data_IF_055912708581
#
_entry.id   IF_055912708581
#
_cell.length_a   1.000
_cell.length_b   1.000
_cell.length_c   1.000
_cell.angle_alpha   90.00
_cell.angle_beta   90.00
_cell.angle_gamma   90.00
#
_symmetry.space_group_name_H-M   'P 1'
#
loop_
_entity.id
_entity.type
_entity.pdbx_description
1 polymer ?
#
# COMPACT_ATOMS: atom_id res chain seq x y z
N UNK A 1 -32.38 -19.10 -10.51
CA UNK A 1 -32.19 -19.13 -11.23
C UNK A 1 -30.29 -18.92 -11.09
N UNK A 2 -29.26 -19.66 -11.93
CA UNK A 2 -28.02 -19.81 -11.64
C UNK A 2 -27.55 -18.48 -12.52
N UNK A 3 -27.23 -17.44 -11.34
CA UNK A 3 -26.59 -16.59 -12.53
C UNK A 3 -25.00 -17.09 -12.73
N UNK A 4 -24.37 -17.32 -13.89
CA UNK A 4 -22.87 -18.05 -13.90
C UNK A 4 -22.16 -16.26 -13.45
N UNK A 5 -21.32 -16.40 -12.66
CA UNK A 5 -20.63 -15.19 -12.37
C UNK A 5 -19.60 -15.71 -13.59
N UNK A 6 -19.56 -14.59 -14.72
CA UNK A 6 -18.39 -14.54 -14.83
C UNK A 6 -17.46 -13.74 -14.66
N UNK A 7 -16.04 -14.44 -15.14
CA UNK A 7 -14.79 -14.10 -14.74
C UNK A 7 -14.40 -12.57 -15.06
N UNK A 8 -14.99 -11.65 -14.00
CA UNK A 8 -14.09 -10.82 -13.74
C UNK A 8 -13.38 -10.70 -12.99
N UNK A 9 -11.93 -11.00 -13.01
CA UNK A 9 -10.43 -10.11 -12.35
C UNK A 9 -10.19 -8.98 -12.24
N UNK A 10 -10.86 -7.81 -11.89
CA UNK A 10 -10.43 -6.79 -11.72
C UNK A 10 -8.98 -6.54 -10.77
N UNK A 11 -7.75 -6.42 -11.42
CA UNK A 11 -7.07 -5.22 -11.08
C UNK A 11 -6.32 -5.97 -10.18
N UNK A 12 -5.81 -7.19 -10.00
CA UNK A 12 -4.54 -7.97 -9.43
C UNK A 12 -4.09 -8.11 -10.82
N UNK A 13 -3.39 -7.40 -11.55
CA UNK A 13 -2.83 -7.76 -12.82
C UNK A 13 -1.52 -8.22 -12.12
N UNK A 14 -1.60 -9.84 -12.19
CA UNK A 14 -1.08 -11.08 -11.49
C UNK A 14 0.39 -10.76 -12.26
N UNK A 15 1.33 -10.17 -11.72
CA UNK A 15 2.59 -9.74 -12.10
C UNK A 15 2.86 -11.67 -11.06
N UNK A 16 2.07 -12.73 -11.39
CA UNK A 16 2.88 -13.92 -10.65
C UNK A 16 3.44 -14.62 -11.44
N UNK A 17 4.84 -13.78 -11.76
CA UNK A 17 5.98 -14.46 -12.26
C UNK A 17 5.83 -15.74 -10.74
N UNK A 18 6.28 -16.94 -11.24
CA UNK A 18 6.65 -18.32 -10.37
C UNK A 18 8.00 -17.63 -9.79
N UNK A 19 8.14 -16.86 -8.48
CA UNK A 19 9.29 -17.06 -7.87
C UNK A 19 10.35 -18.23 -7.86
N UNK A 20 9.50 -19.45 -8.49
CA UNK A 20 10.41 -20.76 -8.79
C UNK A 20 11.79 -20.37 -9.82
N UNK A 21 11.47 -19.48 -10.71
CA UNK A 21 12.09 -19.49 -11.84
C UNK A 21 13.71 -18.70 -12.06
N UNK A 22 13.48 -17.78 -10.39
CA UNK A 22 14.68 -16.93 -9.82
C UNK A 22 15.73 -17.61 -9.38
N UNK A 23 15.19 -19.04 -8.87
CA UNK A 23 16.47 -19.79 -7.79
C UNK A 23 17.04 -20.24 -8.70
N UNK A 24 18.52 -20.41 -9.32
CA UNK A 24 19.20 -20.93 -9.78
C UNK A 24 19.77 -22.25 -8.18
N UNK A 25 19.77 -23.29 -8.42
CA UNK A 25 20.10 -24.08 -7.42
C UNK A 25 21.67 -24.39 -6.75
N UNK A 26 21.95 -23.93 -5.73
CA UNK A 26 23.35 -24.44 -5.24
C UNK A 26 24.23 -23.48 -4.90
N UNK A 27 24.82 -22.37 -4.75
CA UNK A 27 25.64 -21.87 -4.05
C UNK A 27 25.84 -21.47 -2.72
N UNK A 28 26.63 -21.89 -2.13
CA UNK A 28 27.17 -21.29 -0.31
C UNK A 28 26.96 -19.79 -0.24
N UNK A 29 26.17 -19.93 0.72
CA UNK A 29 25.29 -18.46 1.72
C UNK A 29 26.53 -17.51 1.65
N UNK A 30 26.46 -16.36 1.04
CA UNK A 30 27.45 -15.09 1.24
C UNK A 30 28.14 -15.12 2.56
N UNK A 31 28.98 -14.50 3.32
CA UNK A 31 29.30 -14.17 4.51
C UNK A 31 28.54 -13.24 5.32
N UNK A 32 28.28 -13.62 6.15
CA UNK A 32 27.06 -12.87 7.53
C UNK A 32 28.37 -11.51 7.40
N UNK A 33 27.93 -10.66 6.37
CA UNK A 33 28.36 -9.62 6.75
C UNK A 33 27.47 -8.42 7.05
N UNK A 34 27.66 -7.45 8.52
CA UNK A 34 26.91 -6.84 8.83
C UNK A 34 26.37 -5.89 8.16
N UNK A 35 24.67 -5.71 8.51
CA UNK A 35 23.96 -5.28 7.23
C UNK A 35 24.38 -3.97 7.35
N UNK A 36 24.05 -3.65 5.99
CA UNK A 36 24.41 -2.09 5.40
C UNK A 36 23.17 -1.15 5.41
N UNK A 37 22.33 0.01 6.18
CA UNK A 37 21.23 0.25 6.06
C UNK A 37 21.27 1.51 5.16
N UNK A 38 20.40 1.63 3.91
CA UNK A 38 20.18 2.37 3.10
C UNK A 38 19.46 3.75 3.11
N UNK A 39 19.89 4.17 4.52
CA UNK A 39 19.68 5.47 4.96
C UNK A 39 19.89 6.63 4.10
N UNK A 40 20.90 6.80 3.28
CA UNK A 40 21.23 7.75 2.18
C UNK A 40 21.31 7.73 0.76
N UNK A 41 21.67 5.84 0.63
CA UNK A 41 21.35 5.46 -0.59
C UNK A 41 21.22 3.80 -0.63
N UNK A 42 21.20 3.17 -1.39
CA UNK A 42 21.06 1.74 -1.48
C UNK A 42 22.30 1.46 -1.97
N UNK A 43 23.11 0.53 -1.63
CA UNK A 43 24.37 -0.22 -2.05
C UNK A 43 23.91 -0.82 -3.01
N UNK A 44 24.90 -0.93 -4.19
CA UNK A 44 24.49 -1.69 -5.53
C UNK A 44 25.38 -2.59 -5.38
N UNK A 45 24.55 -4.03 -6.06
CA UNK A 45 25.19 -4.81 -6.33
C UNK A 45 24.71 -5.69 -7.78
N UNK A 46 25.01 -6.55 -8.40
CA UNK A 46 24.52 -7.37 -9.07
C UNK A 46 23.42 -8.85 -9.02
N UNK A 47 22.85 -9.11 -10.23
CA UNK A 47 21.80 -10.00 -9.74
C UNK A 47 22.71 -11.43 -9.23
N UNK A 48 23.43 -11.68 -9.44
CA UNK A 48 24.26 -12.77 -9.86
C UNK A 48 25.33 -12.82 -8.25
N UNK A 49 25.31 -11.94 -7.80
CA UNK A 49 26.22 -11.53 -6.32
C UNK A 49 25.64 -11.86 -5.48
N UNK A 50 23.99 -11.69 -5.53
CA UNK A 50 23.18 -12.68 -4.50
C UNK A 50 22.20 -13.28 -4.57
N UNK A 51 22.84 -14.32 -5.97
CA UNK A 51 21.96 -15.96 -6.28
C UNK A 51 20.78 -15.74 -7.08
N UNK A 52 20.39 -14.18 -7.93
CA UNK A 52 19.42 -14.43 -8.71
C UNK A 52 19.57 -14.68 -10.50
N UNK A 53 19.00 -14.86 -11.07
CA UNK A 53 19.44 -14.85 -12.47
C UNK A 53 19.21 -13.75 -13.06
N UNK A 54 20.05 -13.75 -13.78
CA UNK A 54 20.50 -12.23 -14.28
C UNK A 54 19.82 -12.32 -15.56
N UNK A 55 20.07 -13.33 -16.15
CA UNK A 55 19.23 -13.59 -17.55
C UNK A 55 17.42 -13.27 -17.93
N UNK A 56 16.77 -14.21 -16.43
CA UNK A 56 15.75 -13.86 -16.01
C UNK A 56 15.06 -12.42 -15.93
N UNK A 57 16.27 -11.83 -15.55
CA UNK A 57 15.49 -9.80 -15.04
C UNK A 57 15.93 -9.18 -16.34
N UNK A 58 16.73 -9.65 -17.05
CA UNK A 58 16.86 -9.27 -18.59
C UNK A 58 16.06 -9.53 -19.28
N UNK A 59 15.28 -10.54 -19.40
CA UNK A 59 14.23 -10.78 -19.88
C UNK A 59 12.88 -10.37 -19.59
N UNK A 60 12.74 -9.79 -18.51
CA UNK A 60 12.24 -9.56 -17.57
C UNK A 60 11.86 -7.68 -17.74
N UNK A 61 13.70 -7.33 -17.99
CA UNK A 61 13.71 -5.81 -18.36
C UNK A 61 13.25 -5.32 -19.87
N UNK A 62 13.53 -6.42 -21.04
CA UNK A 62 12.83 -6.20 -22.23
C UNK A 62 11.49 -6.59 -22.35
N UNK A 63 10.64 -7.27 -21.56
CA UNK A 63 9.15 -7.26 -21.81
C UNK A 63 8.56 -6.31 -21.09
N UNK A 64 8.79 -5.42 -20.09
CA UNK A 64 8.33 -3.93 -19.82
C UNK A 64 8.83 -3.00 -20.64
N UNK A 65 10.16 -3.05 -20.76
CA UNK A 65 10.14 -1.86 -21.84
C UNK A 65 9.94 -2.08 -23.18
N UNK A 66 9.17 -3.12 -23.46
CA UNK A 66 8.62 -3.23 -25.07
C UNK A 66 7.04 -3.05 -24.94
N UNK A 67 6.83 -2.97 -23.42
CA UNK A 67 5.19 -2.70 -23.15
C UNK A 67 4.07 -3.88 -22.95
N UNK A 68 4.99 -4.87 -22.58
CA UNK A 68 3.86 -6.28 -22.32
C UNK A 68 2.99 -6.13 -20.97
N UNK A 69 3.64 -5.11 -20.27
CA UNK A 69 2.74 -4.83 -18.83
C UNK A 69 2.29 -3.53 -18.57
N UNK A 70 1.84 -3.01 -20.04
CA UNK A 70 1.40 -1.93 -19.69
C UNK A 70 2.40 -0.95 -19.66
N UNK A 71 1.87 0.42 -18.83
CA UNK A 71 2.93 1.24 -18.85
C UNK A 71 3.56 1.46 -17.40
N UNK A 72 4.76 0.98 -17.63
CA UNK A 72 5.57 0.52 -16.15
C UNK A 72 6.50 1.61 -16.19
N UNK A 73 6.65 2.76 -15.07
CA UNK A 73 7.73 3.29 -15.03
C UNK A 73 8.81 3.16 -14.31
N UNK A 74 9.01 2.55 -13.30
CA UNK A 74 10.42 1.56 -13.05
C UNK A 74 9.70 -0.10 -12.30
N UNK A 75 11.36 -0.71 -12.72
CA UNK A 75 10.86 -1.86 -11.75
C UNK A 75 12.08 -1.66 -10.97
N UNK A 76 12.39 -2.71 -9.84
CA UNK A 76 13.58 -2.46 -8.93
C UNK A 76 13.81 -3.65 -8.11
N UNK A 77 15.12 -4.35 -8.39
CA UNK A 77 14.74 -5.82 -7.19
C UNK A 77 16.24 -5.11 -6.35
N UNK A 78 15.53 -5.65 -4.99
CA UNK A 78 16.67 -5.52 -3.98
C UNK A 78 16.64 -6.75 -3.23
N UNK A 79 17.98 -7.51 -2.89
CA UNK A 79 18.49 -8.76 -1.90
C UNK A 79 19.42 -8.23 -1.28
N UNK A 80 19.38 -8.85 0.13
CA UNK A 80 20.97 -8.86 1.29
C UNK A 80 20.80 -7.21 1.48
N UNK A 81 20.09 -6.29 1.37
CA UNK A 81 20.23 -4.92 1.43
C UNK A 81 21.17 -4.25 0.52
N UNK A 82 20.99 -4.62 -0.86
CA UNK A 82 21.30 -3.93 -1.70
C UNK A 82 20.10 -4.06 -2.99
N UNK A 83 20.64 -3.07 -3.70
CA UNK A 83 20.07 -2.67 -4.87
C UNK A 83 20.98 -3.58 -6.11
N UNK A 84 19.70 -4.95 -6.66
CA UNK A 84 20.23 -5.54 -7.81
C UNK A 84 20.80 -5.65 -8.84
N UNK A 85 19.06 -5.02 -8.91
CA UNK A 85 18.16 -4.64 -10.53
C UNK A 85 17.65 -2.99 -10.31
N UNK A 86 17.95 -2.38 -11.61
CA UNK A 86 16.68 -1.15 -11.27
C UNK A 86 16.63 -0.88 -13.22
N UNK A 87 15.59 -0.86 -13.69
CA UNK A 87 15.04 -0.61 -15.14
C UNK A 87 14.19 0.68 -14.85
N UNK A 88 14.48 1.35 -15.67
CA UNK A 88 13.33 2.86 -15.97
C UNK A 88 12.91 2.86 -17.23
N UNK A 89 11.85 3.27 -17.27
CA UNK A 89 10.88 3.30 -18.63
C UNK A 89 10.79 4.74 -18.85
N UNK A 90 10.53 5.40 -19.74
CA UNK A 90 10.31 6.60 -19.99
C UNK A 90 8.82 6.73 -20.38
N UNK A 91 7.72 7.72 -20.51
CA UNK A 91 6.83 7.85 -20.85
C UNK A 91 6.88 9.12 -21.02
N UNK A 92 6.08 9.61 -22.39
CA UNK A 92 5.36 11.05 -22.81
C UNK A 92 4.26 10.90 -21.98
N UNK A 93 4.08 11.54 -20.59
CA UNK A 93 2.98 11.58 -20.11
C UNK A 93 2.05 12.38 -20.65
N UNK A 94 2.53 14.00 -20.74
CA UNK A 94 2.30 15.09 -21.49
C UNK A 94 1.22 14.30 -22.51
N UNK A 95 1.69 13.76 -23.49
CA UNK A 95 1.21 12.89 -24.51
C UNK A 95 0.26 12.10 -24.26
N UNK A 96 0.40 11.21 -23.29
CA UNK A 96 -0.57 9.95 -23.03
C UNK A 96 -1.62 10.56 -22.02
N UNK A 97 -1.58 11.63 -21.47
CA UNK A 97 -2.65 12.41 -20.58
C UNK A 97 -3.05 13.84 -20.85
N UNK A 98 -2.66 14.12 -22.27
CA UNK A 98 -3.24 15.12 -23.00
C UNK A 98 -4.43 15.80 -22.75
N UNK A 99 -5.99 15.26 -22.49
CA UNK A 99 -6.80 15.30 -22.03
C UNK A 99 -7.07 15.27 -20.83
N UNK A 100 -6.73 14.23 -19.75
CA UNK A 100 -7.18 14.08 -18.63
C UNK A 100 -6.30 15.28 -17.57
N UNK A 101 -4.88 15.10 -18.02
CA UNK A 101 -4.69 16.83 -17.21
C UNK A 101 -4.82 17.85 -17.45
N UNK A 102 -5.86 17.85 -18.55
CA UNK A 102 -6.84 19.42 -18.50
C UNK A 102 -8.37 19.15 -17.93
N UNK A 103 -8.40 18.03 -16.83
CA UNK A 103 -9.73 18.17 -16.49
C UNK A 103 -9.44 18.24 -14.89
N UNK A 104 -9.76 19.58 -14.30
CA UNK A 104 -9.73 19.50 -12.72
C UNK A 104 -10.76 18.69 -12.17
N UNK A 105 -10.35 17.82 -11.21
CA UNK A 105 -11.06 17.10 -10.01
C UNK A 105 -10.49 15.99 -9.43
N UNK A 106 -11.50 15.18 -8.69
CA UNK A 106 -10.87 13.99 -8.47
C UNK A 106 -10.67 12.89 -9.33
N UNK A 107 -10.24 12.00 -9.09
CA UNK A 107 -10.14 10.97 -10.31
C UNK A 107 -11.10 10.42 -11.25
N UNK A 108 -12.37 11.11 -10.98
CA UNK A 108 -13.68 10.72 -11.65
C UNK A 108 -13.52 12.09 -12.28
N UNK A 109 -13.33 12.32 -13.11
CA UNK A 109 -13.66 13.42 -14.37
C UNK A 109 -15.44 14.05 -13.91
N UNK A 110 -16.34 12.87 -13.15
CA UNK A 110 -17.46 13.78 -13.46
C UNK A 110 -17.95 14.07 -12.27
N UNK A 111 -17.07 14.52 -11.19
CA UNK A 111 -16.76 15.17 -9.69
C UNK A 111 -16.21 16.30 -9.98
N UNK A 112 -16.29 17.67 -10.00
CA UNK A 112 -15.30 18.60 -9.47
C UNK A 112 -14.64 18.82 -8.07
N UNK A 113 -12.94 18.81 -8.28
CA UNK A 113 -12.25 18.74 -7.04
C UNK A 113 -10.55 19.01 -7.10
N UNK A 114 -9.89 18.88 -6.56
CA UNK A 114 -8.75 19.35 -6.46
C UNK A 114 -7.24 18.41 -6.64
N UNK A 115 -8.43 16.90 -6.55
CA UNK A 115 -7.55 15.74 -6.44
C UNK A 115 -7.38 14.95 -7.52
N UNK A 116 -7.86 15.31 -8.59
CA UNK A 116 -7.38 15.16 -10.07
C UNK A 116 -5.58 14.21 -10.17
N UNK A 117 -5.90 13.15 -10.29
CA UNK A 117 -4.28 12.60 -10.09
C UNK A 117 -3.47 12.80 -11.35
N UNK A 118 -4.24 13.11 -12.54
CA UNK A 118 -3.52 13.53 -13.77
C UNK A 118 -3.39 15.08 -13.83
N UNK A 119 -4.03 16.21 -12.38
CA UNK A 119 -3.74 17.31 -12.34
C UNK A 119 -1.99 17.72 -12.59
N UNK A 120 -1.81 18.99 -13.50
CA UNK A 120 -0.74 19.22 -13.40
C UNK A 120 0.23 19.63 -11.90
N UNK A 121 -0.82 19.99 -11.01
CA UNK A 121 -0.01 20.40 -9.77
C UNK A 121 0.00 19.05 -8.91
N UNK A 122 -0.67 17.90 -8.95
CA UNK A 122 -0.58 16.80 -8.05
C UNK A 122 0.08 15.41 -8.88
N UNK A 123 -0.02 15.79 -10.16
CA UNK A 123 0.72 14.60 -11.23
C UNK A 123 2.39 14.76 -10.72
N UNK A 124 3.08 13.92 -10.38
CA UNK A 124 4.38 14.01 -10.16
C UNK A 124 5.38 14.50 -11.50
N UNK A 125 5.00 14.05 -12.08
CA UNK A 125 5.75 14.60 -13.59
C UNK A 125 5.54 15.52 -14.18
N UNK A 126 4.36 16.29 -13.77
CA UNK A 126 4.40 18.27 -13.97
C UNK A 126 5.30 18.45 -12.61
N UNK A 127 5.19 18.29 -11.44
CA UNK A 127 5.91 18.88 -10.39
C UNK A 127 7.85 18.61 -10.68
N UNK A 128 8.21 18.48 -11.52
CA UNK A 128 9.83 18.09 -11.69
C UNK A 128 10.30 17.47 -10.12
N UNK A 129 9.11 16.14 -9.99
CA UNK A 129 10.10 15.81 -8.51
C UNK A 129 10.13 14.07 -8.90
N UNK A 130 10.93 13.53 -8.01
CA UNK A 130 10.94 11.98 -8.10
C UNK A 130 9.59 11.11 -7.44
N UNK A 131 9.16 11.92 -6.99
CA UNK A 131 8.14 11.44 -5.95
C UNK A 131 6.80 10.95 -6.77
N UNK A 132 6.23 9.76 -6.75
CA UNK A 132 5.32 9.11 -7.29
C UNK A 132 4.26 9.27 -6.23
N UNK A 133 2.49 9.05 -6.75
CA UNK A 133 1.79 8.48 -5.92
C UNK A 133 1.81 7.30 -5.61
N UNK A 134 1.49 6.82 -4.08
CA UNK A 134 1.14 5.94 -4.12
C UNK A 134 -0.13 4.94 -3.62
N UNK A 135 -1.39 5.58 -4.18
CA UNK A 135 -2.43 5.22 -4.38
C UNK A 135 -2.59 4.32 -2.35
N UNK A 136 -3.12 3.44 -2.97
CA UNK A 136 -3.61 2.18 -1.80
C UNK A 136 -2.15 1.81 -1.23
N UNK A 137 -1.24 2.24 -1.60
CA UNK A 137 0.00 1.62 -0.99
C UNK A 137 0.11 2.44 0.74
N UNK A 138 -0.68 3.54 0.67
CA UNK A 138 -0.79 4.68 1.57
C UNK A 138 -1.45 3.50 2.98
N UNK A 139 -2.58 3.14 2.48
CA UNK A 139 -2.84 2.38 3.52
C UNK A 139 -2.05 1.03 4.34
N UNK A 140 -0.86 1.05 3.41
CA UNK A 140 0.09 -0.11 4.54
C UNK A 140 1.36 1.19 5.34
N UNK A 141 1.43 2.24 4.67
CA UNK A 141 2.25 2.88 5.37
C UNK A 141 1.39 3.56 6.73
N UNK A 142 0.18 3.57 6.80
CA UNK A 142 -1.10 4.54 7.78
C UNK A 142 -0.79 2.84 9.10
N UNK A 143 -0.82 1.82 8.64
CA UNK A 143 -0.75 0.81 9.48
C UNK A 143 0.54 0.89 9.63
N UNK A 144 2.04 1.05 9.20
CA UNK A 144 3.48 1.19 10.00
C UNK A 144 3.48 1.92 10.62
N UNK A 145 2.86 3.82 10.59
CA UNK A 145 3.13 4.80 11.47
C UNK A 145 2.37 4.34 12.88
N UNK A 146 1.11 3.81 12.59
CA UNK A 146 0.26 3.50 13.73
C UNK A 146 1.06 2.37 14.83
N UNK A 147 1.90 1.54 13.91
CA UNK A 147 2.66 0.15 14.56
C UNK A 147 3.66 0.95 15.58
N UNK A 148 4.55 2.13 14.70
CA UNK A 148 5.54 3.03 15.47
C UNK A 148 4.87 4.00 16.89
N UNK A 149 4.08 4.49 16.17
CA UNK A 149 3.21 4.95 17.86
C UNK A 149 2.80 4.18 18.93
N UNK A 150 2.82 2.93 18.47
CA UNK A 150 2.09 1.60 19.50
C UNK A 150 3.78 1.32 19.93
N UNK A 151 4.69 1.36 19.55
CA UNK A 151 5.76 0.92 19.63
C UNK A 151 6.44 1.93 20.67
N UNK A 152 6.44 3.45 20.59
CA UNK A 152 6.72 4.37 20.99
C UNK A 152 5.44 4.47 22.39
N UNK A 153 4.65 3.59 22.68
CA UNK A 153 3.87 4.32 23.63
C UNK A 153 3.17 5.34 23.75
N UNK A 154 2.83 5.95 21.92
CA UNK A 154 2.14 7.37 22.14
C UNK A 154 0.66 6.75 21.91
N UNK A 155 0.39 5.30 21.44
CA UNK A 155 -0.89 5.28 21.11
C UNK A 155 -1.56 4.30 21.81
N UNK A 156 -2.20 4.26 22.80
CA UNK A 156 -1.95 3.70 24.07
C UNK A 156 -3.72 2.59 23.61
N UNK A 157 -4.44 3.13 22.91
CA UNK A 157 -5.60 2.48 22.70
C UNK A 157 -5.48 0.81 22.52
N UNK A 158 -6.08 -0.16 23.03
CA UNK A 158 -6.21 -1.04 22.29
C UNK A 158 -7.06 -1.29 20.50
N UNK A 159 -6.30 -2.17 19.73
CA UNK A 159 -7.08 -2.67 18.74
C UNK A 159 -8.75 -2.89 18.80
N UNK A 160 -8.46 -3.49 19.75
CA UNK A 160 -10.13 -3.73 20.16
C UNK A 160 -10.81 -2.60 20.59
N UNK A 161 -10.33 -1.82 20.69
CA UNK A 161 -11.18 -0.34 20.81
C UNK A 161 -12.44 -0.26 19.68
N UNK A 162 -13.71 0.45 19.81
CA UNK A 162 -14.47 0.57 18.72
C UNK A 162 -14.05 1.93 18.06
N UNK A 163 -13.82 2.37 16.87
CA UNK A 163 -13.65 3.61 16.67
C UNK A 163 -14.45 4.68 16.66
N UNK A 164 -15.82 4.23 16.54
CA UNK A 164 -17.14 5.26 16.90
C UNK A 164 -16.49 6.37 18.14
N UNK A 165 -15.78 5.57 19.10
CA UNK A 165 -15.37 6.09 20.44
C UNK A 165 -14.67 7.60 20.20
N UNK A 166 -13.83 8.03 19.12
CA UNK A 166 -13.93 8.69 18.81
C UNK A 166 -14.18 9.64 18.01
N UNK A 167 -15.14 9.78 17.66
CA UNK A 167 -16.35 10.94 17.33
C UNK A 167 -17.35 11.20 18.42
N UNK A 168 -17.91 12.37 17.83
CA UNK A 168 -19.34 13.05 18.71
C UNK A 168 -20.36 12.16 17.71
N UNK A 169 -20.78 11.26 18.08
CA UNK A 169 -21.88 10.00 17.89
C UNK A 169 -23.28 10.85 17.44
N UNK A 170 -23.36 12.46 18.24
CA UNK A 170 -24.50 13.19 18.15
C UNK A 170 -24.47 13.95 16.34
N UNK A 171 -23.28 13.36 15.67
CA UNK A 171 -22.68 14.24 14.25
C UNK A 171 -22.93 12.99 13.52
N UNK A 172 -22.95 11.54 14.20
CA UNK A 172 -22.38 10.17 13.00
C UNK A 172 -24.22 9.84 12.56
N UNK A 173 -24.03 9.81 11.22
CA UNK A 173 -25.33 9.17 11.20
C UNK A 173 -25.10 7.61 10.64
N UNK A 174 -26.19 6.89 10.53
CA UNK A 174 -26.51 5.59 10.25
C UNK A 174 -25.84 4.72 11.68
N UNK A 175 -25.91 5.15 12.72
CA UNK A 175 -25.27 4.77 14.02
C UNK A 175 -26.30 3.15 14.36
N UNK A 176 -25.71 2.47 14.35
CA UNK A 176 -26.51 1.12 14.52
C UNK A 176 -25.19 0.12 15.66
N UNK A 177 -25.66 -0.76 16.02
CA UNK A 177 -25.13 -1.54 16.77
C UNK A 177 -24.13 -2.40 16.25
N UNK A 178 -23.95 -2.58 15.00
CA UNK A 178 -22.51 -2.97 14.33
C UNK A 178 -22.12 -1.79 14.36
N UNK A 179 -21.93 -0.76 14.02
CA UNK A 179 -20.75 0.46 14.03
C UNK A 179 -20.33 0.57 15.37
N UNK A 180 -21.44 0.27 16.69
CA UNK A 180 -21.18 0.51 17.78
C UNK A 180 -19.67 -0.32 18.37
N UNK A 181 -19.40 -1.62 17.50
CA UNK A 181 -18.62 -2.50 17.59
C UNK A 181 -17.55 -3.04 16.84
N UNK A 182 -17.31 -1.97 15.62
CA UNK A 182 -16.25 -1.58 14.79
C UNK A 182 -15.42 -1.12 15.89
N UNK A 183 -14.52 -1.92 15.35
CA UNK A 183 -12.78 -1.95 16.19
C UNK A 183 -11.84 -1.68 15.42
N UNK A 184 -10.92 -0.73 15.99
CA UNK A 184 -9.91 -0.20 15.17
C UNK A 184 -9.18 -1.32 14.74
N UNK A 185 -9.28 -2.84 14.93
CA UNK A 185 -8.33 -4.13 14.30
C UNK A 185 -9.36 -3.84 13.01
N UNK A 186 -10.91 -3.96 12.77
CA UNK A 186 -11.76 -4.24 12.08
C UNK A 186 -11.30 -3.13 10.76
N UNK A 187 -10.93 -2.35 10.86
CA UNK A 187 -10.38 -1.16 10.00
C UNK A 187 -8.97 -1.54 9.26
N UNK A 188 -8.25 -2.01 10.22
CA UNK A 188 -6.77 -2.47 9.64
C UNK A 188 -7.10 -3.95 8.62
N UNK A 189 -8.42 -4.51 9.29
CA UNK A 189 -7.93 -5.82 8.69
C UNK A 189 -8.76 -5.93 7.41
N UNK A 190 -9.27 -4.53 6.76
CA UNK A 190 -10.62 -4.56 6.02
C UNK A 190 -11.53 -5.33 6.42
N UNK A 191 -12.50 -5.46 7.91
CA UNK A 191 -13.56 -6.29 7.93
C UNK A 191 -14.33 -5.44 8.86
N UNK A 192 -14.51 -4.32 8.75
CA UNK A 192 -15.25 -2.59 9.13
C UNK A 192 -17.09 -3.51 9.16
N UNK A 193 -17.30 -4.15 7.88
CA UNK A 193 -18.72 -4.40 7.80
C UNK A 193 -18.97 -3.36 7.14
N UNK A 194 -18.55 -2.03 7.03
CA UNK A 194 -19.07 -1.05 6.06
C UNK A 194 -19.65 -1.38 4.46
N UNK A 195 -20.62 -0.66 4.00
CA UNK A 195 -21.01 -0.49 2.85
C UNK A 195 -19.97 -0.50 1.80
N UNK A 196 -18.96 -0.99 1.75
CA UNK A 196 -18.06 -0.78 0.74
C UNK A 196 -18.04 -1.24 -0.47
N UNK A 197 -17.71 -0.96 -1.76
CA UNK A 197 -18.15 -1.97 -3.10
C UNK A 197 -17.06 -1.43 -4.12
N UNK A 198 -15.76 -0.22 -3.38
CA UNK A 198 -14.66 0.11 -4.18
C UNK A 198 -13.91 -1.39 -5.32
N UNK A 199 -14.01 -2.57 -5.05
CA UNK A 199 -12.83 -3.34 -5.90
C UNK A 199 -13.76 -4.11 -6.74
N UNK A 200 -15.11 -4.07 -6.83
CA UNK A 200 -16.21 -4.89 -7.95
C UNK A 200 -16.25 -4.11 -9.31
N UNK A 201 -15.84 -2.31 -9.49
CA UNK A 201 -16.53 -1.68 -10.75
C UNK A 201 -15.17 -2.12 -11.63
N UNK A 202 -15.98 -3.19 -13.08
CA UNK A 202 -14.86 -3.01 -13.78
C UNK A 202 -14.32 -1.74 -14.67
N UNK A 203 -14.51 -0.52 -14.57
CA UNK A 203 -14.45 0.49 -15.31
C UNK A 203 -14.10 0.81 -14.42
N UNK A 204 -13.68 0.72 -13.19
CA UNK A 204 -12.54 1.79 -12.55
C UNK A 204 -13.37 2.32 -11.59
N UNK A 205 -13.08 3.68 -11.22
CA UNK A 205 -13.15 4.30 -9.88
C UNK A 205 -14.47 4.92 -10.20
N UNK A 206 -14.70 5.07 -12.05
CA UNK A 206 -16.41 6.01 -12.80
C UNK A 206 -17.36 5.16 -12.09
N UNK A 207 -17.59 4.75 -11.69
CA UNK A 207 -18.64 4.22 -11.20
C UNK A 207 -19.20 4.71 -10.60
N UNK A 208 -21.09 5.26 -11.00
CA UNK A 208 -21.35 6.28 -10.28
C UNK A 208 -21.69 6.04 -8.43
N UNK A 209 -21.89 4.84 -8.57
CA UNK A 209 -21.90 4.05 -7.12
C UNK A 209 -21.03 3.30 -6.21
N UNK A 210 -19.57 3.81 -7.06
CA UNK A 210 -18.48 3.78 -5.92
C UNK A 210 -18.07 4.73 -4.88
N UNK A 211 -18.33 4.45 -3.75
CA UNK A 211 -18.13 4.92 -2.39
C UNK A 211 -16.69 5.67 -2.15
N UNK A 212 -15.50 5.49 -2.45
CA UNK A 212 -14.38 5.83 -2.80
C UNK A 212 -14.64 7.32 -3.23
N UNK A 213 -15.46 7.18 -4.68
CA UNK A 213 -15.18 8.37 -5.50
C UNK A 213 -15.95 9.56 -4.74
N UNK A 214 -17.17 9.43 -4.22
CA UNK A 214 -18.12 10.50 -3.14
C UNK A 214 -17.41 10.96 -2.28
N UNK A 215 -16.37 9.94 -1.20
CA UNK A 215 -15.99 10.43 -0.68
C UNK A 215 -14.54 11.41 -0.61
N UNK A 216 -13.86 11.12 -1.81
CA UNK A 216 -13.51 12.46 -2.42
C UNK A 216 -13.78 13.29 -2.86
N UNK A 217 -14.75 13.62 -3.20
CA UNK A 217 -15.95 14.29 -3.77
C UNK A 217 -16.50 15.07 -2.83
N UNK A 218 -16.77 14.78 -1.51
CA UNK A 218 -16.95 15.50 0.38
C UNK A 218 -16.23 16.49 0.55
N UNK A 219 -16.54 17.73 1.45
CA UNK A 219 -15.58 18.15 1.88
C UNK A 219 -14.41 17.65 3.16
N UNK A 220 -15.59 16.54 4.10
CA UNK A 220 -14.42 16.26 4.78
C UNK A 220 -15.28 14.19 4.89
N UNK A 221 -13.87 14.17 4.54
CA UNK A 221 -13.82 12.52 3.85
C UNK A 221 -13.79 11.91 5.32
N UNK A 222 -13.30 12.18 6.64
CA UNK A 222 -13.57 11.58 8.06
C UNK A 222 -14.89 11.51 7.94
N UNK A 223 -15.68 12.59 8.18
CA UNK A 223 -17.33 12.79 8.31
C UNK A 223 -17.49 12.20 7.22
N UNK A 224 -17.31 11.60 5.81
CA UNK A 224 -18.24 11.15 5.24
C UNK A 224 -18.00 9.88 5.92
N UNK A 225 -16.73 9.18 5.71
CA UNK A 225 -16.60 7.86 6.22
C UNK A 225 -17.02 7.19 7.39
N UNK A 226 -17.29 8.27 8.71
CA UNK A 226 -17.76 7.61 9.80
C UNK A 226 -19.37 7.78 10.02
N UNK A 227 -20.04 8.22 8.15
CA UNK A 227 -21.18 8.27 8.23
C UNK A 227 -21.93 7.16 7.38
N UNK A 228 -21.02 6.47 6.96
CA UNK A 228 -21.07 5.47 6.42
C UNK A 228 -21.80 4.36 7.00
N UNK A 229 -22.56 3.73 6.33
CA UNK A 229 -23.75 2.39 7.07
C UNK A 229 -22.64 1.19 7.32
N UNK A 230 -23.13 0.94 8.58
CA UNK A 230 -22.40 -0.57 8.30
C UNK A 230 -23.33 -1.21 8.44
N UNK A 231 -23.19 -2.53 7.55
CA UNK A 231 -24.31 -3.42 6.96
C UNK A 231 -24.37 -4.88 7.14
N UNK A 232 -23.23 -5.23 7.98
CA UNK A 232 -22.82 -6.53 8.40
C UNK A 232 -22.08 -6.65 9.59
N UNK A 233 -22.03 -8.11 10.89
CA UNK A 233 -21.34 -7.88 11.75
C UNK A 233 -19.53 -7.50 11.28
N UNK A 234 -18.91 -6.72 12.15
CA UNK A 234 -17.63 -6.43 11.74
C UNK A 234 -16.64 -7.69 12.11
N UNK A 235 -15.94 -8.10 11.62
CA UNK A 235 -14.81 -9.18 11.71
C UNK A 235 -15.18 -10.41 11.24
N UNK A 236 -16.35 -9.98 10.36
CA UNK A 236 -17.14 -11.52 9.30
C UNK A 236 -16.51 -11.81 8.30
N UNK A 237 -16.37 -10.66 7.37
CA UNK A 237 -16.01 -10.74 6.37
C UNK A 237 -15.29 -9.31 5.44
N UNK A 238 -14.10 -10.30 4.81
CA UNK A 238 -13.37 -9.05 4.16
C UNK A 238 -14.15 -8.15 3.36
N UNK A 239 -14.45 -7.12 3.08
CA UNK A 239 -14.69 -5.79 2.41
C UNK A 239 -13.80 -4.96 2.41
N UNK A 240 -13.08 -4.65 0.80
CA UNK A 240 -12.14 -3.27 1.13
C UNK A 240 -12.94 -1.81 1.24
N UNK A 241 -11.90 -1.30 1.74
CA UNK A 241 -12.72 0.06 2.29
C UNK A 241 -11.69 1.11 2.91
N UNK A 242 -11.77 2.40 1.78
CA UNK A 242 -10.75 3.39 1.56
C UNK A 242 -11.61 4.33 2.87
N UNK A 243 -12.84 4.27 3.14
CA UNK A 243 -13.11 5.03 3.82
C UNK A 243 -13.10 4.45 5.52
N UNK A 244 -12.78 3.21 5.13
CA UNK A 244 -12.37 2.18 6.83
C UNK A 244 -10.95 2.81 7.10
N UNK A 245 -10.16 3.16 6.43
CA UNK A 245 -8.90 3.79 6.58
C UNK A 245 -8.74 4.69 7.34
N UNK A 246 -9.63 6.23 6.46
CA UNK A 246 -9.39 7.63 6.50
C UNK A 246 -9.94 7.78 8.41
N UNK A 247 -10.92 6.78 8.73
CA UNK A 247 -10.99 6.99 10.27
C UNK A 247 -9.75 6.70 10.84
N UNK A 248 -8.65 6.06 10.25
CA UNK A 248 -7.64 5.57 11.25
C UNK A 248 -6.70 6.82 11.23
N UNK A 249 -6.87 7.93 10.47
CA UNK A 249 -6.49 9.42 10.53
C UNK A 249 -6.67 9.84 11.86
N UNK A 250 -8.11 10.14 12.06
CA UNK A 250 -8.99 10.62 13.15
C UNK A 250 -8.52 10.63 14.27
N UNK A 251 -8.80 8.74 14.59
CA UNK A 251 -8.06 7.57 15.64
C UNK A 251 -6.72 8.19 16.37
N UNK A 252 -5.84 8.00 14.88
CA UNK A 252 -4.38 8.23 15.42
C UNK A 252 -4.59 9.37 16.12
N UNK A 253 -4.71 10.38 15.37
CA UNK A 253 -4.75 12.14 15.91
C UNK A 253 -5.25 11.97 17.47
N UNK A 254 -6.34 11.41 17.84
CA UNK A 254 -6.94 11.78 19.03
C UNK A 254 -6.05 10.70 20.18
N UNK A 255 -5.78 9.69 19.65
CA UNK A 255 -4.84 9.13 20.68
C UNK A 255 -3.44 9.67 20.78
N UNK A 256 -2.89 10.43 19.95
CA UNK A 256 -1.44 10.57 20.06
C UNK A 256 -1.49 12.23 20.09
N UNK A 257 -2.39 13.00 19.79
CA UNK A 257 -2.15 14.19 19.84
C UNK A 257 -1.73 14.53 18.50
N UNK A 258 -1.38 14.07 17.48
CA UNK A 258 -0.65 14.74 16.72
C UNK A 258 -1.42 14.19 15.32
N UNK A 259 -1.07 15.12 14.07
CA UNK A 259 -1.30 14.93 13.07
C UNK A 259 -0.79 13.10 12.46
N UNK A 260 -0.90 12.62 11.94
CA UNK A 260 -0.10 11.42 11.21
C UNK A 260 1.05 11.77 10.01
N UNK A 261 1.08 12.72 9.18
CA UNK A 261 1.75 12.95 8.43
C UNK A 261 3.10 13.81 8.80
N UNK A 262 3.39 14.01 10.15
CA UNK A 262 4.43 15.19 10.73
C UNK A 262 4.77 13.78 11.78
N UNK A 263 3.97 13.18 12.36
CA UNK A 263 4.59 12.05 12.96
C UNK A 263 4.91 10.84 12.55
N UNK A 264 4.92 10.44 11.13
CA UNK A 264 5.28 9.70 10.44
C UNK A 264 6.78 10.12 9.84
N UNK A 265 6.89 11.79 9.39
CA UNK A 265 8.03 12.37 9.59
C UNK A 265 8.83 12.14 10.34
N UNK A 266 8.67 12.70 11.74
CA UNK A 266 9.39 12.90 12.41
C UNK A 266 10.27 11.39 13.11
N UNK A 267 9.50 9.76 13.14
CA UNK A 267 9.78 8.71 13.51
C UNK A 267 9.75 7.49 12.36
N UNK A 268 9.45 7.86 11.36
CA UNK A 268 9.49 6.97 10.32
C UNK A 268 10.15 7.21 9.53
N UNK A 269 10.00 9.24 8.61
CA UNK A 269 10.95 9.12 7.11
C UNK A 269 11.51 9.43 7.70
N UNK A 270 12.08 10.39 8.50
CA UNK A 270 13.51 11.20 9.03
C UNK A 270 14.53 10.12 9.00
N UNK A 271 14.07 9.38 10.17
CA UNK A 271 14.87 8.32 10.68
C UNK A 271 15.51 7.12 9.23
N UNK A 272 14.75 7.08 8.75
CA UNK A 272 14.93 6.17 7.20
C UNK A 272 15.47 7.01 5.57
N UNK A 273 15.59 8.22 6.20
CA UNK A 273 15.85 9.04 5.16
C UNK A 273 15.10 9.02 3.66
N UNK A 274 13.87 8.93 4.64
CA UNK A 274 12.58 8.65 3.16
C UNK A 274 11.95 10.32 3.39
N UNK A 275 12.24 10.25 1.91
CA UNK A 275 11.49 11.88 0.86
C UNK A 275 10.23 11.52 0.73
N UNK A 276 9.35 12.45 1.19
CA UNK A 276 7.80 12.07 0.99
C UNK A 276 6.97 13.28 0.81
N UNK A 277 5.56 13.15 0.78
CA UNK A 277 4.58 14.17 0.62
C UNK A 277 3.02 13.43 0.75
N UNK A 278 2.17 13.82 1.55
CA UNK A 278 0.82 13.72 1.94
C UNK A 278 0.56 14.43 2.03
N UNK A 279 -1.01 14.52 0.93
CA UNK A 279 -2.08 14.85 0.21
C UNK A 279 -3.12 15.28 1.84
N UNK A 280 -3.84 15.87 1.63
CA UNK A 280 -4.85 16.21 2.62
C UNK A 280 -6.15 16.56 2.00
N UNK A 281 -7.18 16.59 2.65
CA UNK A 281 -8.87 17.22 2.41
C UNK A 281 -8.71 18.21 2.69
N UNK A 282 -9.86 18.60 1.79
CA UNK A 282 -10.31 19.74 2.20
C UNK A 282 -10.18 20.78 3.37
N UNK A 283 -10.60 19.56 4.80
CA UNK A 283 -10.29 20.33 6.09
C UNK A 283 -8.74 20.34 6.41
N UNK A 284 -8.13 19.66 5.56
CA UNK A 284 -6.67 19.35 6.19
C UNK A 284 -6.09 17.98 7.25
N UNK A 285 -7.46 17.42 6.82
CA UNK A 285 -7.19 15.83 7.19
C UNK A 285 -5.96 15.44 6.43
N UNK A 286 -5.02 14.49 6.71
CA UNK A 286 -4.22 13.72 5.48
C UNK A 286 -4.94 12.32 5.33
N UNK A 287 -4.58 12.26 3.78
CA UNK A 287 -5.26 11.50 3.14
C UNK A 287 -4.63 9.79 3.26
N UNK A 288 -5.13 9.24 4.25
CA UNK A 288 -4.21 8.20 4.64
C UNK A 288 -4.93 6.42 3.71
N UNK A 289 -5.82 6.83 2.81
CA UNK A 289 -6.21 5.77 2.37
C UNK A 289 -5.14 5.51 0.92
N UNK A 290 -4.85 7.06 0.02
CA UNK A 290 -4.00 7.09 -1.30
C UNK A 290 -3.18 8.25 -1.77
N UNK A 291 -3.24 8.99 -0.09
CA UNK A 291 -2.25 10.54 -0.49
C UNK A 291 -0.97 10.54 -0.58
N UNK A 292 -0.11 9.53 -0.12
CA UNK A 292 1.37 9.46 0.16
C UNK A 292 1.67 9.06 -1.34
N UNK A 293 2.72 10.28 -1.69
CA UNK A 293 3.78 10.16 -2.35
C UNK A 293 5.62 9.91 -2.38
N UNK A 294 5.71 8.90 -2.70
CA UNK A 294 6.88 8.73 -2.41
C UNK A 294 7.85 8.18 -3.84
N UNK A 295 9.44 8.14 -3.78
CA UNK A 295 9.86 7.30 -4.88
C UNK A 295 10.18 5.94 -4.48
N UNK A 296 10.54 5.19 -5.74
CA UNK A 296 10.55 3.80 -5.57
C UNK A 296 11.58 2.87 -4.62
N UNK A 297 12.96 3.66 -4.65
CA UNK A 297 14.37 3.65 -3.38
C UNK A 297 13.46 4.01 -2.04
N UNK A 298 13.04 4.72 -1.43
CA UNK A 298 12.05 5.11 -0.39
C UNK A 298 11.35 4.09 0.03
N UNK A 299 10.27 3.69 -1.07
CA UNK A 299 9.04 2.59 -0.71
C UNK A 299 9.89 1.29 -0.76
N UNK A 300 10.74 1.06 -1.10
CA UNK A 300 11.72 0.26 -0.61
C UNK A 300 12.68 -0.06 0.59
N UNK A 301 12.99 1.08 1.49
CA UNK A 301 13.14 0.89 2.78
C UNK A 301 11.95 0.22 3.78
N UNK A 302 11.05 0.66 3.71
CA UNK A 302 9.65 0.22 4.35
C UNK A 302 9.72 -1.39 4.28
N UNK A 303 9.80 -1.72 2.89
CA UNK A 303 9.68 -3.45 2.61
C UNK A 303 11.09 -3.93 3.86
N UNK A 304 12.10 -3.21 3.64
CA UNK A 304 13.80 -3.46 4.34
C UNK A 304 13.27 -3.10 5.74
N UNK A 305 12.83 -2.21 6.29
CA UNK A 305 12.44 -2.23 7.90
C UNK A 305 11.62 -3.50 7.87
N UNK A 306 10.60 -4.02 7.84
CA UNK A 306 9.83 -5.07 7.72
C UNK A 306 10.47 -6.53 7.76
N UNK A 307 11.89 -6.66 6.78
CA UNK A 307 12.66 -7.77 6.54
C UNK A 307 13.35 -7.72 8.23
N UNK A 308 13.88 -6.61 8.50
CA UNK A 308 14.74 -6.34 9.69
C UNK A 308 14.18 -6.43 10.83
N UNK A 309 12.70 -6.59 11.11
CA UNK A 309 11.56 -6.57 12.22
C UNK A 309 11.74 -5.66 12.57
N UNK A 310 11.41 -4.11 11.95
CA UNK A 310 11.44 -3.26 12.35
C UNK A 310 12.42 -2.53 12.88
N UNK A 311 13.68 -3.15 12.86
CA UNK A 311 15.13 -2.49 13.23
C UNK A 311 15.57 -1.67 12.06
N UNK A 312 16.23 -0.51 12.19
CA UNK A 312 16.85 0.47 11.22
C UNK A 312 17.99 0.89 12.21
N UNK A 313 19.53 0.82 11.46
CA UNK A 313 20.91 1.34 12.40
C UNK A 313 20.91 0.87 13.69
N UNK A 314 20.04 -0.57 14.16
CA UNK A 314 20.12 -1.08 15.41
C UNK A 314 19.14 -0.32 16.33
N UNK A 315 18.02 0.66 15.88
CA UNK A 315 17.33 1.30 16.67
C UNK A 315 15.70 0.44 15.90
N UNK A 316 15.47 0.65 16.84
CA UNK A 316 13.67 -0.02 17.29
C UNK A 316 12.68 0.77 16.59
N UNK A 317 12.42 1.11 15.01
CA UNK A 317 11.45 1.79 14.33
C UNK A 317 9.83 1.23 14.92
N UNK A 318 9.65 0.35 14.93
CA UNK A 318 8.69 -0.71 15.14
C UNK A 318 8.98 -1.75 15.92
N UNK A 319 8.01 -2.43 16.92
CA UNK A 319 8.02 -3.49 17.35
C UNK A 319 8.03 -4.99 16.52
N UNK A 320 8.38 -5.66 17.08
CA UNK A 320 8.51 -7.13 16.15
C UNK A 320 7.72 -7.69 16.28
N UNK A 321 6.49 -7.32 17.49
CA UNK A 321 5.57 -7.96 17.28
C UNK A 321 4.41 -7.37 16.34
N UNK A 322 4.27 -6.10 16.12
CA UNK A 322 3.52 -5.30 15.45
C UNK A 322 4.19 -5.90 13.83
N UNK A 323 5.21 -6.10 13.42
CA UNK A 323 5.69 -6.03 12.24
C UNK A 323 4.96 -7.78 12.34
N UNK A 324 5.33 -8.86 12.84
CA UNK A 324 4.78 -10.21 12.94
C UNK A 324 2.86 -10.11 12.77
N UNK A 325 2.19 -9.40 13.33
CA UNK A 325 1.10 -9.31 13.51
C UNK A 325 0.54 -8.46 11.99
N UNK A 326 1.32 -7.26 11.65
CA UNK A 326 0.85 -6.89 10.16
C UNK A 326 0.80 -7.42 9.68
N UNK A 327 1.52 -8.48 9.44
CA UNK A 327 1.77 -9.73 7.84
C UNK A 327 1.32 -11.05 8.35
N UNK A 328 0.26 -11.03 9.56
CA UNK A 328 -0.32 -12.52 9.81
C UNK A 328 -2.01 -12.29 8.61
N UNK A 329 -1.77 -13.94 8.72
CA UNK A 329 -3.12 -14.25 7.55
C UNK A 329 -4.32 -13.98 8.69
N UNK A 330 -4.97 -12.75 8.93
CA UNK A 330 -5.73 -12.34 9.88
C UNK A 330 -7.03 -12.75 9.12
N UNK A 331 -7.62 -12.67 8.05
CA UNK A 331 -9.07 -12.54 7.08
C UNK A 331 -8.60 -13.46 5.69
N UNK A 332 -9.56 -14.22 5.43
CA UNK A 332 -9.02 -14.53 3.87
C UNK A 332 -9.80 -13.70 3.11
N UNK A 333 -9.04 -14.17 1.96
CA UNK A 333 -9.67 -13.01 0.94
C UNK A 333 -10.31 -13.83 0.14
N UNK A 334 -11.46 -12.94 -0.89
CA UNK A 334 -12.41 -13.85 -1.92
C UNK A 334 -11.44 -14.79 -3.32
N UNK A 335 -10.40 -14.03 -3.19
CA UNK A 335 -9.58 -14.30 -3.87
C UNK A 335 -8.28 -15.83 -3.71
N UNK A 336 -8.00 -16.15 -5.02
CA UNK A 336 -6.97 -16.97 -5.23
C UNK A 336 -5.86 -17.09 -6.00
N UNK A 337 -5.08 -17.57 -6.18
CA UNK A 337 -4.03 -18.04 -6.53
C UNK A 337 -3.40 -18.80 -7.24
N UNK A 338 -2.29 -19.24 -8.16
CA UNK A 338 -2.19 -20.95 -8.29
C UNK A 338 -1.51 -21.64 -6.93
N UNK A 339 -0.75 -20.88 -5.94
CA UNK A 339 -0.11 -21.61 -4.79
C UNK A 339 -1.28 -21.34 -3.71
N UNK A 340 -2.48 -20.69 -3.71
CA UNK A 340 -3.74 -20.83 -3.06
C UNK A 340 -4.30 -19.87 -2.68
N UNK A 341 -4.88 -19.64 -1.75
CA UNK A 341 -5.87 -18.49 -1.18
C UNK A 341 -4.98 -17.20 -0.45
N UNK A 342 -5.53 -16.28 -1.43
CA UNK A 342 -4.78 -15.03 -0.51
C UNK A 342 -5.53 -14.72 1.07
N UNK A 343 -4.21 -13.58 1.50
CA UNK A 343 -4.87 -13.40 3.47
C UNK A 343 -4.97 -11.57 2.98
N UNK A 344 -5.49 -11.70 3.91
CA UNK A 344 -4.98 -9.52 4.47
C UNK A 344 -4.30 -9.45 6.18
N UNK A 345 -3.62 -8.93 5.76
CA UNK A 345 -3.06 -8.33 7.56
C UNK A 345 -3.63 -7.35 7.92
N UNK A 346 -2.74 -6.46 8.41
CA UNK A 346 -2.96 -5.04 9.04
C UNK A 346 -2.68 -4.09 7.78
N UNK A 347 -3.52 -4.19 6.65
CA UNK A 347 -2.89 -3.03 5.38
C UNK A 347 -2.21 -4.13 4.50
N UNK A 348 -1.88 -5.31 4.63
CA UNK A 348 -0.78 -5.75 4.07
C UNK A 348 -1.92 -6.74 3.29
N UNK A 349 -1.22 -7.02 1.66
CA UNK A 349 -1.74 -8.21 1.15
C UNK A 349 -0.87 -8.96 1.07
N UNK A 350 -1.39 -10.50 1.72
CA UNK A 350 -0.42 -11.87 2.15
C UNK A 350 -1.01 -12.53 0.51
N UNK A 351 -0.01 -12.93 -0.16
CA UNK A 351 0.01 -13.80 -1.46
C UNK A 351 0.86 -14.84 -0.86
N UNK A 352 0.22 -16.45 -1.41
CA UNK A 352 0.58 -18.01 -1.29
C UNK A 352 2.06 -17.61 -2.31
N UNK A 353 3.48 -17.84 -1.72
CA UNK A 353 4.29 -18.30 -2.49
C UNK A 353 5.39 -19.12 -1.86
N UNK A 354 5.57 -20.30 -2.39
CA UNK A 354 6.51 -21.57 -2.47
C UNK A 354 6.35 -21.93 -0.72
N UNK A 355 5.01 -22.49 -0.35
CA UNK A 355 4.54 -22.52 0.73
C UNK A 355 4.81 -21.24 2.17
N UNK A 356 5.02 -20.23 1.77
CA UNK A 356 4.82 -19.40 2.56
C UNK A 356 4.35 -18.19 2.49
N UNK A 357 3.92 -16.86 2.68
CA UNK A 357 3.13 -15.32 2.32
C UNK A 357 4.36 -14.17 1.98
N UNK A 358 4.40 -14.23 0.36
CA UNK A 358 4.85 -13.09 0.33
C UNK A 358 4.03 -11.95 0.63
N UNK A 359 4.81 -10.30 1.03
CA UNK A 359 4.03 -9.45 1.68
C UNK A 359 3.97 -8.21 0.54
N UNK A 360 2.66 -7.84 0.67
CA UNK A 360 2.47 -6.89 -0.88
C UNK A 360 1.67 -5.97 -0.20
N UNK A 361 1.91 -4.67 -0.63
CA UNK A 361 1.48 -3.05 -0.55
C UNK A 361 1.23 -2.97 -2.20
N UNK A 362 0.16 -2.89 -2.68
CA UNK A 362 0.04 -2.17 -3.97
C UNK A 362 -1.26 -1.14 -3.71
N UNK A 363 -1.11 0.17 -5.10
CA UNK A 363 -1.77 1.06 -4.97
C UNK A 363 -2.47 1.04 -6.87
N UNK A 364 -3.47 1.56 -6.99
CA UNK A 364 -4.29 1.75 -7.98
C UNK A 364 -3.13 2.26 -9.17
N UNK A 365 -3.35 2.19 -10.72
CA UNK A 365 -1.94 1.86 -11.42
C UNK A 365 -1.12 1.49 -11.04
N UNK A 366 -0.80 0.20 -10.46
CA UNK A 366 0.35 -0.48 -10.55
C UNK A 366 1.50 -0.15 -9.77
N UNK A 367 1.66 0.72 -8.40
CA UNK A 367 2.05 1.01 -7.34
C UNK A 367 2.72 -0.53 -6.29
N UNK A 368 3.23 -1.17 -6.59
CA UNK A 368 3.66 -2.07 -5.80
C UNK A 368 5.26 -1.74 -4.86
N UNK A 369 5.06 -2.61 -3.23
CA UNK A 369 6.02 -3.05 -3.05
C UNK A 369 5.38 -4.83 -2.41
N UNK A 370 6.56 -6.00 -3.19
CA UNK A 370 6.49 -6.92 -2.48
C UNK A 370 7.57 -7.26 -1.90
N UNK A 371 7.28 -8.02 -0.81
CA UNK A 371 8.40 -8.49 0.18
C UNK A 371 8.23 -10.13 -0.08
N UNK A 372 9.69 -10.80 -0.09
CA UNK A 372 9.15 -12.11 -0.01
C UNK A 372 10.62 -12.75 1.36
N UNK A 373 10.22 -12.34 2.23
CA UNK A 373 10.87 -12.73 3.55
C UNK A 373 10.73 -14.23 3.02
N UNK A 374 12.47 -14.53 3.83
CA UNK A 374 12.72 -16.25 4.02
C UNK A 374 13.40 -16.76 5.42
N UNK A 375 13.27 -17.50 5.37
CA UNK A 375 14.08 -18.08 6.78
C UNK A 375 15.63 -17.93 6.57
N UNK A 376 16.52 -17.58 7.72
CA UNK A 376 17.99 -16.95 7.93
C UNK A 376 18.73 -18.35 7.48
N UNK A 377 19.34 -18.72 6.93
CA UNK A 377 20.29 -17.44 6.30
C UNK A 377 20.41 -17.12 5.03
N UNK A 378 19.35 -17.39 4.43
CA UNK A 378 19.65 -16.61 2.83
C UNK A 378 18.95 -15.19 2.84
N UNK A 379 19.31 -13.94 2.48
CA UNK A 379 18.75 -12.73 2.03
C UNK A 379 17.14 -12.49 1.60
N UNK A 380 15.99 -12.01 1.75
CA UNK A 380 15.14 -12.00 1.39
C UNK A 380 15.48 -10.93 0.58
N UNK A 381 14.26 -11.22 -0.62
CA UNK A 381 13.99 -10.28 -1.85
C UNK A 381 12.77 -9.14 -1.79
N UNK A 382 12.73 -8.08 -2.15
CA UNK A 382 11.83 -7.25 -2.26
C UNK A 382 11.94 -6.75 -3.41
N UNK A 383 10.88 -6.18 -4.25
CA UNK A 383 10.90 -5.66 -5.69
C UNK A 383 10.31 -4.58 -5.31
N UNK A 384 10.28 -3.43 -5.99
CA UNK A 384 9.50 -2.56 -5.89
C UNK A 384 9.24 -1.91 -7.73
N UNK A 385 7.79 -1.51 -7.94
CA UNK A 385 7.33 -1.61 -9.42
C UNK A 385 6.62 -0.43 -9.87
N UNK A 386 6.32 0.21 -10.78
CA UNK A 386 5.36 1.11 -10.56
C UNK A 386 5.19 1.12 -11.97
N UNK A 387 3.37 1.34 -11.95
CA UNK A 387 3.20 1.34 -13.58
C UNK A 387 1.69 2.06 -13.76
N UNK A 388 0.87 2.27 -14.85
CA UNK A 388 -0.14 3.45 -14.85
C UNK A 388 -0.63 2.56 -15.90
N UNK A 389 -2.00 2.46 -15.81
CA UNK A 389 -3.26 1.41 -16.43
C UNK A 389 -3.25 2.55 -17.49
N UNK A 390 -3.58 1.78 -18.72
CA UNK A 390 -4.88 1.84 -19.78
C UNK A 390 -6.40 2.11 -20.04
N UNK A 391 -7.20 2.54 -19.75
CA UNK A 391 -8.39 1.90 -19.64
C UNK A 391 -8.44 1.21 -21.24
#
# INVERSE_FOLDING_TARGET
MKKTLGRVIPVVSLFLFTAASLLAAGQAAPPTSAVTWPTKNWPKGTPASVGLDEETLKNFDVDIATGKYALTDSFRVFRCGMEVFAGRYQHDYAQIYAKESKTKGPLNARLTGSYNYFDPEWHPFYQGTDLHTMQSVSKTVTSIVLGVAITRGDFKASLNTPGLKYFDVARVKNVNDWKRQMTIENLLTMTSGMNSEELFYPEGSDAPENDFVHMEASDDWVQYAIDEPVVEEPGRNFTYSSAGTELLARIFQKETGQDIDSYAERYLFAPLGIRHHWKRDYVGTVDTEGGLYLNDEDLAKLGFLYLNNGLWENKRIVSEYWVKQSVAPHVPMPYTVEDGRLYYGFSWWLIPSNGQYAWMATGFGGQELMVFPRPKPDCSVHRVGRSEWRN
#
